data_IF_277057656137
#
_entry.id   IF_277057656137
#
_cell.length_a   1.000
_cell.length_b   1.000
_cell.length_c   1.000
_cell.angle_alpha   90.00
_cell.angle_beta   90.00
_cell.angle_gamma   90.00
#
_symmetry.space_group_name_H-M   'P 1'
#
loop_
_entity.id
_entity.type
_entity.pdbx_description
1 polymer ?
#
# COMPACT_ATOMS: atom_id res chain seq x y z
N UNK A 1 64.90 7.14 28.36
CA UNK A 1 64.37 6.99 27.05
C UNK A 1 63.03 6.81 26.89
N UNK A 2 62.21 8.55 26.81
CA UNK A 2 61.16 8.53 26.95
C UNK A 2 60.76 8.96 25.22
N UNK A 3 60.17 8.17 24.46
CA UNK A 3 59.26 8.13 23.12
C UNK A 3 58.36 9.19 23.53
N UNK A 4 57.88 10.04 22.89
CA UNK A 4 56.90 11.11 23.15
C UNK A 4 55.88 10.46 21.95
N UNK A 5 54.92 9.58 22.27
CA UNK A 5 53.67 9.28 21.60
C UNK A 5 52.81 10.43 20.91
N UNK A 6 53.06 10.58 19.70
CA UNK A 6 52.34 11.88 18.94
C UNK A 6 50.84 11.61 18.86
N UNK A 7 50.04 12.15 19.32
CA UNK A 7 48.48 12.81 19.77
C UNK A 7 47.86 13.04 18.55
N UNK A 8 48.75 13.19 17.26
CA UNK A 8 47.84 13.76 16.19
C UNK A 8 47.55 13.04 15.27
N UNK A 9 48.10 11.49 15.30
CA UNK A 9 47.13 10.11 14.47
C UNK A 9 45.61 9.82 15.04
N UNK A 10 45.47 10.37 15.98
CA UNK A 10 43.76 9.77 16.63
C UNK A 10 42.88 10.55 15.65
N UNK A 11 43.27 11.95 15.59
CA UNK A 11 41.96 12.45 15.22
C UNK A 11 41.25 12.32 14.05
N UNK A 12 42.64 12.04 12.98
CA UNK A 12 42.15 11.19 11.38
C UNK A 12 40.91 10.51 11.15
N UNK A 13 41.50 9.27 12.08
CA UNK A 13 40.58 7.67 11.73
C UNK A 13 39.04 8.13 12.30
N UNK A 14 38.63 9.57 13.40
CA UNK A 14 37.33 8.83 13.30
C UNK A 14 36.59 9.95 12.15
N UNK A 15 37.36 10.53 11.57
CA UNK A 15 36.10 11.54 10.42
C UNK A 15 36.26 10.59 9.28
N UNK A 16 36.60 9.75 9.15
CA UNK A 16 37.04 9.07 7.65
C UNK A 16 35.49 7.77 7.84
N UNK A 17 35.50 7.44 9.05
CA UNK A 17 34.25 6.47 9.33
C UNK A 17 32.85 7.27 8.95
N UNK A 18 32.38 8.56 9.86
CA UNK A 18 31.27 9.50 9.41
C UNK A 18 30.72 9.38 8.08
N UNK A 19 31.78 9.86 7.12
CA UNK A 19 31.32 9.74 5.78
C UNK A 19 30.75 8.32 4.66
N UNK A 20 31.61 7.77 5.46
CA UNK A 20 31.16 5.99 4.81
C UNK A 20 29.49 5.82 5.21
N UNK A 21 29.34 6.08 6.39
CA UNK A 21 27.98 5.89 6.76
C UNK A 21 26.64 6.28 5.61
N UNK A 22 27.00 7.89 5.71
CA UNK A 22 26.29 8.68 4.53
C UNK A 22 25.68 8.24 3.68
N UNK A 23 26.79 7.90 2.97
CA UNK A 23 26.92 7.37 1.19
C UNK A 23 26.09 5.74 1.33
N UNK A 24 26.01 5.23 1.86
CA UNK A 24 25.06 4.01 1.84
C UNK A 24 23.38 3.93 2.27
N UNK A 25 23.43 5.19 3.02
CA UNK A 25 22.04 5.42 3.52
C UNK A 25 20.84 5.94 1.78
N UNK A 26 21.92 6.40 0.96
CA UNK A 26 20.60 6.83 -0.28
C UNK A 26 21.07 5.77 -1.52
N UNK A 27 21.79 5.15 -1.06
CA UNK A 27 21.46 3.56 -2.13
C UNK A 27 19.90 3.15 -2.00
N UNK A 28 19.80 2.36 -0.89
CA UNK A 28 18.75 1.80 -0.54
C UNK A 28 17.52 2.55 -0.99
N UNK A 29 17.26 3.69 -1.05
CA UNK A 29 15.66 4.36 -1.82
C UNK A 29 15.69 4.10 -2.80
N UNK A 30 16.96 4.39 -3.85
CA UNK A 30 17.06 4.14 -5.01
C UNK A 30 16.77 2.75 -5.71
N UNK A 31 17.45 2.13 -5.28
CA UNK A 31 16.98 0.83 -5.27
C UNK A 31 15.51 0.16 -5.35
N UNK A 32 14.90 0.82 -4.09
CA UNK A 32 13.38 0.39 -4.16
C UNK A 32 12.51 1.17 -5.18
N UNK A 33 12.94 1.95 -5.80
CA UNK A 33 11.96 3.34 -6.29
C UNK A 33 12.35 2.50 -8.07
N UNK A 34 13.61 1.63 -8.05
CA UNK A 34 13.73 1.23 -9.68
C UNK A 34 13.05 -0.22 -9.80
N UNK A 35 12.82 -0.75 -8.17
CA UNK A 35 12.12 -2.35 -8.37
C UNK A 35 10.73 -2.34 -8.66
N UNK A 36 9.90 -0.89 -8.28
CA UNK A 36 8.98 -0.77 -8.01
C UNK A 36 8.19 -0.76 -9.34
N UNK A 37 9.38 0.37 -10.49
CA UNK A 37 8.90 0.64 -11.72
C UNK A 37 9.03 -0.48 -12.50
N UNK A 38 9.37 -1.87 -12.25
CA UNK A 38 9.56 -3.29 -13.18
C UNK A 38 8.19 -3.97 -12.83
N UNK A 39 7.95 -3.83 -11.77
CA UNK A 39 6.84 -4.12 -11.42
C UNK A 39 5.51 -4.57 -12.60
N UNK A 40 5.40 -5.64 -13.47
CA UNK A 40 4.16 -5.49 -14.14
C UNK A 40 2.74 -6.44 -14.06
N UNK A 41 3.36 -7.80 -13.23
CA UNK A 41 2.08 -8.59 -13.17
C UNK A 41 2.13 -9.10 -11.50
N UNK A 42 1.10 -8.98 -10.78
CA UNK A 42 0.37 -8.66 -9.79
C UNK A 42 -0.39 -9.97 -9.41
N UNK A 43 -0.03 -10.47 -8.20
CA UNK A 43 -0.78 -11.96 -7.73
C UNK A 43 -2.01 -11.19 -6.38
N UNK A 44 -2.64 -10.99 -6.23
CA UNK A 44 -3.80 -10.67 -5.33
C UNK A 44 -3.68 -11.74 -4.25
N UNK A 45 -2.60 -11.93 -3.49
CA UNK A 45 -3.41 -12.36 -2.42
C UNK A 45 -4.94 -12.50 -1.32
N UNK A 46 -4.86 -12.96 -0.01
CA UNK A 46 -5.98 -12.98 0.77
C UNK A 46 -5.63 -11.63 1.46
N UNK A 47 -6.56 -10.73 1.45
CA UNK A 47 -6.86 -9.65 2.54
C UNK A 47 -7.36 -9.58 3.64
N UNK A 48 -6.61 -10.26 4.42
CA UNK A 48 -7.51 -10.76 5.79
C UNK A 48 -8.47 -12.05 6.11
N UNK A 49 -8.29 -12.05 7.08
CA UNK A 49 -9.41 -13.35 7.34
C UNK A 49 -10.78 -12.62 7.75
N UNK A 50 -11.16 -12.20 7.93
CA UNK A 50 -12.48 -11.56 8.63
C UNK A 50 -13.67 -11.58 7.56
N UNK A 51 -15.36 -11.94 8.14
CA UNK A 51 -16.18 -11.95 7.03
C UNK A 51 -15.99 -10.48 6.57
N UNK A 52 -16.39 -10.35 5.45
CA UNK A 52 -16.38 -8.93 4.37
C UNK A 52 -14.54 -8.86 3.44
N UNK A 53 -13.82 -9.15 3.90
CA UNK A 53 -12.62 -9.25 3.64
C UNK A 53 -12.50 -10.65 1.98
N UNK A 54 -13.30 -11.22 1.41
CA UNK A 54 -13.25 -12.08 0.29
C UNK A 54 -13.74 -10.83 -0.37
N UNK A 55 -14.94 -9.74 0.15
CA UNK A 55 -15.33 -9.30 -1.29
C UNK A 55 -14.40 -7.99 -2.11
N UNK A 56 -13.37 -7.57 -1.00
CA UNK A 56 -12.16 -6.53 -1.44
C UNK A 56 -11.47 -7.32 -2.56
N UNK A 57 -11.06 -8.61 -1.96
CA UNK A 57 -9.96 -8.99 -2.78
C UNK A 57 -10.65 -9.37 -4.52
N UNK A 58 -11.79 -9.86 -4.36
CA UNK A 58 -12.74 -9.79 -5.81
C UNK A 58 -12.87 -8.39 -6.09
N UNK A 59 -12.87 -7.98 -5.93
CA UNK A 59 -13.05 -5.74 -6.43
C UNK A 59 -11.53 -6.04 -6.77
N UNK A 60 -10.71 -5.94 -5.78
CA UNK A 60 -9.21 -5.48 -6.04
C UNK A 60 -9.00 -6.19 -7.56
N UNK A 61 -9.20 -7.22 -7.37
CA UNK A 61 -8.87 -8.53 -9.12
C UNK A 61 -9.99 -7.75 -9.91
N UNK A 62 -11.27 -7.19 -9.83
CA UNK A 62 -11.76 -7.00 -10.66
C UNK A 62 -11.88 -5.49 -11.32
N UNK A 63 -11.14 -4.72 -10.56
CA UNK A 63 -10.41 -3.45 -11.29
C UNK A 63 -8.91 -3.49 -11.75
N UNK A 64 -7.86 -4.80 -10.98
CA UNK A 64 -6.94 -4.82 -11.56
C UNK A 64 -6.96 -5.27 -13.40
N UNK A 65 -8.09 -5.92 -13.43
CA UNK A 65 -8.41 -6.66 -14.85
C UNK A 65 -9.00 -5.00 -16.03
N UNK A 66 -9.52 -4.19 -15.33
CA UNK A 66 -9.34 -3.33 -16.40
C UNK A 66 -8.40 -2.18 -16.54
N UNK A 67 -7.25 -2.45 -15.42
CA UNK A 67 -6.04 -2.09 -16.24
C UNK A 67 -5.00 -2.38 -17.13
N UNK A 68 -4.64 -2.03 -18.18
CA UNK A 68 -4.11 -2.16 -19.18
C UNK A 68 -2.49 -2.41 -19.04
N UNK A 69 -2.06 -1.84 -18.06
CA UNK A 69 -0.45 -1.26 -17.75
C UNK A 69 -0.04 -2.95 -16.60
N UNK A 70 -0.74 -3.01 -15.95
CA UNK A 70 -0.86 -4.04 -15.13
C UNK A 70 -1.70 -5.21 -15.38
N UNK A 71 -0.58 -6.49 -15.28
CA UNK A 71 -1.19 -7.87 -15.65
C UNK A 71 -1.68 -8.59 -14.63
N UNK A 72 -2.78 -9.33 -14.33
CA UNK A 72 -3.06 -10.04 -13.46
C UNK A 72 -2.36 -11.60 -13.31
N UNK A 73 -1.51 -11.73 -12.23
CA UNK A 73 -0.94 -13.20 -12.18
C UNK A 73 -1.58 -14.07 -12.03
N UNK A 74 -1.77 -15.43 -11.98
CA UNK A 74 -2.59 -16.42 -11.66
C UNK A 74 -2.26 -17.23 -10.41
N UNK A 75 -0.85 -17.47 -10.26
CA UNK A 75 -0.40 -17.69 -9.08
C UNK A 75 0.78 -17.10 -8.89
N UNK A 76 1.59 -17.14 -7.65
CA UNK A 76 2.61 -16.10 -6.76
C UNK A 76 3.63 -16.31 -7.44
N UNK A 77 4.07 -17.47 -7.90
CA UNK A 77 5.53 -17.76 -8.11
C UNK A 77 5.63 -17.25 -9.64
N UNK A 78 4.50 -16.92 -10.48
CA UNK A 78 4.28 -16.46 -11.73
C UNK A 78 4.57 -14.83 -11.95
N UNK A 79 4.43 -14.04 -10.40
CA UNK A 79 3.99 -12.74 -10.06
C UNK A 79 5.51 -12.01 -10.22
N UNK A 80 5.36 -10.68 -10.33
CA UNK A 80 6.63 -9.71 -10.33
C UNK A 80 6.52 -8.97 -8.76
N UNK A 81 5.12 -8.89 -8.49
CA UNK A 81 4.97 -8.91 -7.14
C UNK A 81 3.62 -9.71 -6.30
N UNK A 82 3.31 -9.78 -5.01
CA UNK A 82 2.04 -10.10 -4.78
C UNK A 82 1.63 -8.64 -3.81
N UNK A 83 0.46 -8.81 -4.05
CA UNK A 83 -0.53 -7.73 -3.27
C UNK A 83 -1.13 -8.28 -2.06
N UNK A 84 -0.62 -8.00 -0.81
CA UNK A 84 -1.41 -8.90 0.45
C UNK A 84 -2.29 -7.35 1.03
N UNK A 85 -2.89 -7.81 2.44
CA UNK A 85 -3.15 -6.90 3.30
C UNK A 85 -4.42 -6.99 4.03
N UNK A 86 -4.52 -6.22 4.88
CA UNK A 86 -5.95 -6.01 5.62
C UNK A 86 -7.06 -5.33 5.46
N UNK A 87 -8.36 -5.76 6.11
CA UNK A 87 -9.47 -4.93 6.29
C UNK A 87 -10.51 -4.79 7.00
N UNK A 88 -10.50 -3.48 7.56
CA UNK A 88 -11.88 -3.55 8.95
C UNK A 88 -12.73 -2.53 8.45
N UNK A 89 -13.92 -3.09 7.62
CA UNK A 89 -14.88 -1.93 7.64
C UNK A 89 -16.49 -2.55 8.05
N UNK A 90 -16.43 -1.73 8.75
CA UNK A 90 -18.06 -1.65 9.30
C UNK A 90 -19.33 -0.42 9.43
N UNK A 91 -20.11 -1.02 9.57
CA UNK A 91 -21.31 0.10 9.64
C UNK A 91 -21.13 0.90 10.86
N UNK A 92 -21.15 2.23 10.36
CA UNK A 92 -20.77 3.38 11.87
C UNK A 92 -22.05 3.61 12.67
N UNK A 93 -23.01 3.80 11.54
CA UNK A 93 -24.73 4.14 11.65
C UNK A 93 -25.18 4.32 10.44
N UNK A 94 -26.50 5.12 10.54
CA UNK A 94 -27.46 5.39 9.22
C UNK A 94 -27.76 6.88 9.34
N UNK A 95 -27.86 7.18 8.19
CA UNK A 95 -28.57 8.51 8.18
C UNK A 95 -29.52 8.36 7.28
N UNK A 96 -31.32 9.32 8.02
CA UNK A 96 -32.13 9.38 6.93
C UNK A 96 -32.20 10.65 6.01
N UNK A 97 -32.29 10.36 4.52
CA UNK A 97 -32.70 11.62 3.91
C UNK A 97 -34.26 12.25 4.19
N UNK A 98 -34.43 11.48 5.24
CA UNK A 98 -35.39 12.42 5.36
C UNK A 98 -36.23 12.75 6.84
N UNK A 99 -35.97 14.13 7.67
CA UNK A 99 -36.16 14.03 9.19
C UNK A 99 -37.56 14.01 9.46
N UNK A 100 -38.75 13.93 8.31
CA UNK A 100 -39.98 13.70 8.68
C UNK A 100 -40.83 12.68 9.22
N UNK A 101 -39.74 11.66 8.21
CA UNK A 101 -40.05 9.90 8.87
C UNK A 101 -40.03 9.91 9.83
N UNK A 102 -40.80 9.24 10.58
CA UNK A 102 -40.19 8.75 11.98
C UNK A 102 -39.32 7.26 12.06
N UNK A 103 -37.93 7.59 12.13
CA UNK A 103 -37.15 6.92 11.16
C UNK A 103 -37.07 5.37 11.91
N UNK A 104 -37.74 4.36 12.00
CA UNK A 104 -37.30 3.38 12.24
C UNK A 104 -35.63 2.58 12.24
N UNK A 105 -34.82 1.99 13.13
CA UNK A 105 -33.38 2.03 12.77
C UNK A 105 -33.09 0.92 11.64
N UNK A 106 -32.28 0.62 11.07
CA UNK A 106 -32.11 0.59 9.96
C UNK A 106 -32.97 1.16 8.23
N UNK A 107 -33.76 2.32 8.56
CA UNK A 107 -34.64 3.20 7.63
C UNK A 107 -33.11 4.56 6.97
N UNK A 108 -32.78 4.39 6.58
CA UNK A 108 -31.48 4.99 6.14
C UNK A 108 -30.60 4.48 4.95
N UNK A 109 -29.66 4.87 4.65
CA UNK A 109 -27.93 5.03 4.20
C UNK A 109 -27.21 4.48 5.10
N UNK A 110 -26.50 3.76 4.91
CA UNK A 110 -25.21 3.05 5.95
C UNK A 110 -24.21 4.05 5.78
N UNK A 111 -23.76 4.19 6.91
CA UNK A 111 -22.18 5.16 6.81
C UNK A 111 -21.04 4.22 7.25
N UNK A 112 -20.36 4.02 6.47
CA UNK A 112 -19.29 3.04 6.98
C UNK A 112 -18.17 3.80 7.48
N UNK A 113 -17.49 2.83 8.18
CA UNK A 113 -16.45 3.57 8.78
C UNK A 113 -15.18 2.17 8.70
N UNK A 114 -14.13 2.32 9.06
CA UNK A 114 -12.95 1.63 9.25
C UNK A 114 -12.22 1.93 7.61
N UNK A 115 -10.77 0.34 7.41
CA UNK A 115 -10.64 0.71 6.38
C UNK A 115 -9.96 -0.43 5.69
N UNK A 116 -8.89 -0.08 4.34
CA UNK A 116 -8.24 -1.12 3.68
C UNK A 116 -6.83 -0.86 3.66
N UNK A 117 -6.19 -1.79 4.26
CA UNK A 117 -4.51 -2.00 4.30
C UNK A 117 -4.04 -2.61 3.20
N UNK A 118 -3.09 -1.92 2.43
CA UNK A 118 -2.84 -3.02 1.44
C UNK A 118 -1.37 -2.72 1.33
N UNK A 119 -0.16 -4.16 1.38
CA UNK A 119 1.03 -4.16 0.70
C UNK A 119 1.62 -4.77 -0.54
N UNK A 120 2.70 -3.92 -1.38
CA UNK A 120 2.71 -4.94 -2.41
C UNK A 120 4.13 -5.02 -2.07
N UNK A 121 4.46 -6.13 -2.36
CA UNK A 121 5.93 -7.47 -1.49
C UNK A 121 6.43 -7.76 -3.14
N UNK A 122 7.37 -8.00 -2.75
CA UNK A 122 8.55 -8.08 -4.34
C UNK A 122 8.63 -9.74 -3.85
N UNK A 123 9.59 -10.24 -4.70
CA UNK A 123 9.95 -11.59 -4.94
C UNK A 123 10.80 -12.29 -3.30
N UNK A 124 11.57 -10.73 -2.41
CA UNK A 124 11.97 -11.49 -1.40
C UNK A 124 11.41 -11.09 -0.53
N UNK A 125 9.91 -10.90 -0.19
CA UNK A 125 8.96 -10.76 0.33
C UNK A 125 9.50 -8.80 1.19
N UNK A 126 10.06 -8.46 0.62
CA UNK A 126 10.28 -6.76 0.80
C UNK A 126 9.33 -5.86 0.33
N UNK A 127 8.77 -5.05 1.30
CA UNK A 127 7.57 -3.87 0.57
C UNK A 127 8.33 -3.37 -0.19
N UNK A 128 7.94 -2.95 -1.18
CA UNK A 128 8.10 -2.24 -2.27
C UNK A 128 7.28 -1.01 -2.23
N UNK A 129 5.98 -1.10 -1.88
CA UNK A 129 5.00 -0.07 -1.19
C UNK A 129 3.52 -0.30 -0.55
N UNK A 130 3.10 0.47 -0.05
CA UNK A 130 2.26 0.15 1.09
C UNK A 130 0.74 1.11 0.86
N UNK A 131 -0.44 1.43 1.04
CA UNK A 131 -1.35 2.28 1.15
C UNK A 131 -2.38 1.78 2.00
N UNK A 132 -3.13 2.87 2.63
CA UNK A 132 -3.69 2.74 3.30
C UNK A 132 -5.24 3.88 2.53
N UNK A 133 -5.91 2.99 2.48
CA UNK A 133 -7.40 3.40 1.54
C UNK A 133 -8.16 3.64 2.94
N UNK A 134 -9.33 4.81 3.31
CA UNK A 134 -10.38 4.62 4.10
C UNK A 134 -11.58 5.42 3.90
N UNK A 135 -12.87 5.07 4.11
CA UNK A 135 -14.16 5.57 3.54
C UNK A 135 -14.03 6.97 3.31
N UNK A 136 -14.32 7.52 2.02
CA UNK A 136 -14.11 9.08 2.13
C UNK A 136 -15.57 9.86 2.61
N UNK A 137 -16.58 9.45 1.97
CA UNK A 137 -18.28 9.74 2.13
C UNK A 137 -18.93 8.35 2.01
N UNK A 138 -20.29 8.64 2.25
CA UNK A 138 -21.40 7.64 2.27
C UNK A 138 -21.58 6.99 0.90
N UNK A 139 -21.25 6.19 0.58
CA UNK A 139 -21.46 5.40 -0.73
C UNK A 139 -21.99 3.61 -0.31
N UNK A 140 -23.20 3.51 -1.30
CA UNK A 140 -23.71 2.50 -1.26
C UNK A 140 -22.50 1.28 -1.45
N UNK A 141 -21.69 1.59 -2.12
CA UNK A 141 -20.70 0.67 -2.93
C UNK A 141 -18.89 1.23 -2.46
N UNK A 142 -18.99 1.44 -0.82
CA UNK A 142 -17.79 1.68 0.01
C UNK A 142 -16.88 0.62 -0.53
N UNK A 143 -16.67 -0.82 -0.96
CA UNK A 143 -15.96 -1.69 -1.36
C UNK A 143 -15.17 -1.64 -2.33
N UNK A 144 -15.99 -1.33 -3.71
CA UNK A 144 -15.64 -0.77 -4.56
C UNK A 144 -14.78 0.64 -5.10
N UNK A 145 -15.11 1.55 -4.47
CA UNK A 145 -14.46 2.74 -3.89
C UNK A 145 -13.42 2.82 -3.69
N UNK A 146 -13.01 1.92 -2.44
CA UNK A 146 -11.59 1.47 -1.62
C UNK A 146 -10.67 1.02 -2.74
N UNK A 147 -11.06 0.07 -3.11
CA UNK A 147 -10.74 -1.21 -4.45
C UNK A 147 -10.15 0.03 -5.32
N UNK A 148 -10.74 0.84 -6.20
CA UNK A 148 -10.64 1.78 -7.02
C UNK A 148 -9.44 3.07 -6.30
N UNK A 149 -9.71 3.04 -5.51
CA UNK A 149 -8.79 4.32 -4.97
C UNK A 149 -7.23 3.44 -4.51
N UNK A 150 -7.10 2.10 -3.94
CA UNK A 150 -5.75 1.50 -4.18
C UNK A 150 -5.32 1.37 -5.11
N UNK A 151 -6.39 0.60 -6.49
CA UNK A 151 -5.46 0.47 -7.35
C UNK A 151 -5.13 1.62 -8.29
N UNK A 152 -5.87 2.85 -8.28
CA UNK A 152 -5.06 4.25 -8.71
C UNK A 152 -3.85 4.51 -8.25
N UNK A 153 -4.02 4.72 -6.76
CA UNK A 153 -2.39 4.89 -6.06
C UNK A 153 -1.23 4.44 -6.21
N UNK A 154 -1.90 2.54 -6.67
CA UNK A 154 -0.72 1.96 -7.39
C UNK A 154 -0.23 1.96 -8.41
N UNK A 155 -0.91 2.55 -9.61
CA UNK A 155 -0.82 2.75 -10.86
C UNK A 155 -0.13 4.24 -10.95
N UNK A 156 -0.18 5.28 -10.00
CA UNK A 156 0.26 5.92 -10.31
C UNK A 156 1.70 6.29 -9.52
N UNK A 157 1.97 5.33 -8.63
CA UNK A 157 2.94 4.91 -8.48
C UNK A 157 4.12 4.42 -9.20
N UNK A 158 3.38 3.43 -10.10
CA UNK A 158 4.36 2.50 -10.58
C UNK A 158 4.36 3.29 -12.25
N UNK A 159 4.01 4.70 -12.02
CA UNK A 159 4.48 5.76 -12.96
C UNK A 159 3.46 5.24 -14.44
N UNK A 160 2.79 4.48 -14.13
CA UNK A 160 1.43 4.01 -15.05
C UNK A 160 0.51 5.66 -15.83
N UNK A 161 0.66 5.92 -16.98
CA UNK A 161 0.04 7.34 -16.94
C UNK A 161 -1.47 7.00 -16.88
N UNK A 162 -2.34 7.27 -15.74
CA UNK A 162 -3.54 7.55 -15.96
C UNK A 162 -4.14 8.55 -16.48
N UNK A 163 -4.36 8.02 -18.20
CA UNK A 163 -4.88 8.89 -19.43
C UNK A 163 -6.11 9.51 -18.21
N UNK A 164 -6.34 11.19 -18.56
CA UNK A 164 -7.32 11.47 -17.97
C UNK A 164 -8.66 11.11 -18.22
#
# INVERSE_FOLDING_TARGET
MVVPTCMRCVFYSLWTCALWWAWNANASIAQTATDLRQVKRVFVASLGEKAGTAGFRKRIVDELKRSRDITLAISPEDADAVLTGDSDLYIRGYISLNPRSGTRPGDGEPVYDGFLSVELKGKNDEVLWSYLATPRFQSSHVERDLAKQVIRKMEQELGVRTRP
#
